data_IF_787060923960
#
_entry.id   IF_787060923960
#
_cell.length_a   1.000
_cell.length_b   1.000
_cell.length_c   1.000
_cell.angle_alpha   90.00
_cell.angle_beta   90.00
_cell.angle_gamma   90.00
#
_symmetry.space_group_name_H-M   'P 1'
#
loop_
_entity.id
_entity.type
_entity.pdbx_description
1 polymer ?
#
# COMPACT_ATOMS: atom_id res chain seq x y z
N UNK A 1 -3.13 -19.04 -28.77
CA UNK A 1 -4.98 -18.05 -28.69
C UNK A 1 -4.71 -18.01 -27.15
N UNK A 2 -4.75 -16.63 -27.08
CA UNK A 2 -5.79 -16.44 -25.18
C UNK A 2 -4.63 -15.11 -24.62
N UNK A 3 -4.12 -14.40 -25.40
CA UNK A 3 -3.60 -13.70 -24.95
C UNK A 3 -4.52 -11.98 -24.61
N UNK A 4 -5.31 -12.13 -25.59
CA UNK A 4 -6.20 -11.20 -25.65
C UNK A 4 -6.94 -10.86 -24.29
N UNK A 5 -7.57 -12.37 -24.11
CA UNK A 5 -8.92 -12.22 -23.14
C UNK A 5 -8.22 -11.81 -21.51
N UNK A 6 -6.64 -12.24 -21.52
CA UNK A 6 -6.07 -12.35 -20.39
C UNK A 6 -5.55 -10.78 -20.15
N UNK A 7 -5.74 -10.30 -20.73
CA UNK A 7 -5.17 -8.78 -20.83
C UNK A 7 -6.34 -7.98 -20.81
N UNK A 8 -7.36 -8.07 -21.40
CA UNK A 8 -9.20 -7.47 -20.78
C UNK A 8 -9.60 -7.63 -19.20
N UNK A 9 -9.42 -9.02 -19.11
CA UNK A 9 -9.29 -9.17 -17.58
C UNK A 9 -8.64 -8.40 -16.43
N UNK A 10 -7.25 -8.45 -16.68
CA UNK A 10 -6.52 -7.80 -15.91
C UNK A 10 -7.08 -6.56 -16.17
N UNK A 11 -7.31 -5.61 -17.56
CA UNK A 11 -7.53 -4.13 -17.56
C UNK A 11 -8.81 -3.97 -16.84
N UNK A 12 -9.72 -4.75 -17.16
CA UNK A 12 -11.48 -4.72 -15.90
C UNK A 12 -10.66 -4.13 -14.80
N UNK A 13 -9.88 -5.09 -13.59
CA UNK A 13 -9.15 -5.78 -12.77
C UNK A 13 -8.60 -3.99 -12.22
N UNK A 14 -7.55 -4.04 -13.37
CA UNK A 14 -7.09 -2.58 -12.67
C UNK A 14 -7.38 -1.64 -12.65
N UNK A 15 -8.41 -1.40 -13.26
CA UNK A 15 -9.77 -0.32 -13.45
C UNK A 15 -10.03 -0.50 -11.70
N UNK A 16 -11.23 -1.58 -11.57
CA UNK A 16 -11.72 -1.83 -10.21
C UNK A 16 -10.70 -1.69 -9.02
N UNK A 17 -9.77 -1.80 -8.98
CA UNK A 17 -9.21 -1.24 -8.47
C UNK A 17 -8.35 0.41 -7.83
N UNK A 18 -8.21 0.99 -9.42
CA UNK A 18 -7.91 2.36 -9.51
C UNK A 18 -9.24 3.38 -8.99
N UNK A 19 -10.50 2.80 -9.60
CA UNK A 19 -11.48 3.69 -9.37
C UNK A 19 -12.44 3.33 -8.00
N UNK A 20 -12.30 1.86 -7.14
CA UNK A 20 -12.80 1.63 -5.81
C UNK A 20 -12.32 3.04 -5.31
N UNK A 21 -12.82 3.33 -4.89
CA UNK A 21 -12.99 4.47 -3.63
C UNK A 21 -13.39 3.17 -2.45
N UNK A 22 -12.44 3.31 -1.87
CA UNK A 22 -12.91 2.21 -0.50
C UNK A 22 -14.22 3.03 0.29
N UNK A 23 -14.94 2.19 0.57
CA UNK A 23 -15.76 2.69 1.40
C UNK A 23 -15.21 3.00 2.91
N UNK A 24 -15.13 4.09 3.11
CA UNK A 24 -14.32 4.67 4.30
C UNK A 24 -15.82 5.13 5.27
N UNK A 25 -15.51 4.44 6.31
CA UNK A 25 -16.56 4.65 7.96
C UNK A 25 -15.87 6.16 8.28
N UNK A 26 -16.59 6.99 7.84
CA UNK A 26 -16.54 8.47 8.42
C UNK A 26 -17.22 8.08 9.72
N UNK A 27 -18.38 7.60 10.73
CA UNK A 27 -18.24 7.14 11.70
C UNK A 27 -16.62 7.06 12.96
N UNK A 28 -16.00 5.86 12.43
CA UNK A 28 -14.99 5.42 13.11
C UNK A 28 -14.01 6.48 12.74
N UNK A 29 -13.55 7.02 11.72
CA UNK A 29 -12.68 8.35 11.56
C UNK A 29 -13.16 9.16 12.31
N UNK A 30 -14.23 9.61 12.41
CA UNK A 30 -14.62 10.54 13.01
C UNK A 30 -14.36 10.90 15.29
N UNK A 31 -14.49 9.58 15.53
CA UNK A 31 -14.67 8.66 16.52
C UNK A 31 -12.79 8.95 17.01
N UNK A 32 -12.27 8.22 16.14
CA UNK A 32 -10.95 8.51 16.04
C UNK A 32 -9.98 9.68 16.20
N UNK A 33 -10.70 10.44 15.20
CA UNK A 33 -10.06 11.95 15.70
C UNK A 33 -10.91 12.64 16.60
N UNK A 34 -11.84 12.91 16.78
CA UNK A 34 -12.67 13.46 17.73
C UNK A 34 -12.41 12.51 19.54
N UNK A 35 -11.52 11.69 19.53
CA UNK A 35 -11.11 10.70 20.87
C UNK A 35 -9.81 10.99 20.99
N UNK A 36 -8.69 11.39 20.55
CA UNK A 36 -7.65 11.26 20.82
C UNK A 36 -6.57 12.21 21.93
N UNK A 37 -7.39 12.39 23.09
CA UNK A 37 -6.82 12.92 24.58
C UNK A 37 -7.85 11.86 25.39
N UNK A 38 -6.84 10.80 25.41
CA UNK A 38 -7.05 10.21 27.39
C UNK A 38 -6.94 8.40 27.21
N UNK A 39 -5.32 7.89 26.31
CA UNK A 39 -4.97 6.53 26.77
C UNK A 39 -3.88 6.56 26.26
N UNK A 40 -2.46 6.95 27.60
CA UNK A 40 -1.09 7.19 27.49
C UNK A 40 -0.76 5.58 27.95
N UNK A 41 0.40 5.20 27.17
CA UNK A 41 1.24 3.98 28.01
C UNK A 41 0.50 2.49 27.17
N UNK A 42 2.30 2.25 26.47
CA UNK A 42 2.49 1.10 26.44
C UNK A 42 2.99 -0.11 25.57
N UNK A 43 4.28 -0.09 25.06
CA UNK A 43 4.75 -1.46 24.01
C UNK A 43 4.63 -1.03 22.44
N UNK A 44 5.60 -1.10 21.35
CA UNK A 44 6.92 -1.41 21.50
C UNK A 44 7.37 -1.48 20.42
N UNK A 45 9.40 -1.09 19.85
CA UNK A 45 9.92 -1.68 19.25
C UNK A 45 9.37 -0.84 17.80
N UNK A 46 10.64 -0.33 17.61
CA UNK A 46 11.00 0.24 16.56
C UNK A 46 11.69 -1.12 15.64
N UNK A 47 11.15 -1.41 14.62
CA UNK A 47 11.86 -2.30 13.62
C UNK A 47 11.24 -1.91 11.54
N UNK A 48 11.54 -0.32 11.76
CA UNK A 48 11.65 0.51 10.05
C UNK A 48 13.29 0.94 9.72
N UNK A 49 14.08 -0.51 9.74
CA UNK A 49 15.31 -0.13 9.32
C UNK A 49 15.45 -1.85 8.37
N UNK A 50 15.49 -1.96 7.40
CA UNK A 50 15.75 -2.80 7.09
C UNK A 50 15.47 -3.24 5.39
N UNK A 51 14.59 -2.10 4.45
CA UNK A 51 14.00 -2.55 3.31
C UNK A 51 14.41 -1.97 2.69
N UNK A 52 15.52 -0.36 3.14
CA UNK A 52 16.18 0.55 2.04
C UNK A 52 17.42 0.22 1.13
N UNK A 53 18.26 -1.09 1.43
CA UNK A 53 19.48 -1.62 1.15
C UNK A 53 19.08 -2.66 0.32
N UNK A 54 18.52 -3.07 -0.14
CA UNK A 54 17.86 -3.84 -1.83
C UNK A 54 17.50 -3.18 -2.45
N UNK A 55 17.18 -1.95 -2.46
CA UNK A 55 17.10 -1.16 -3.82
C UNK A 55 18.11 -0.68 -4.36
N UNK A 56 19.26 -0.36 -4.10
CA UNK A 56 20.63 0.05 -4.45
C UNK A 56 21.34 -0.71 -4.79
N UNK A 57 21.47 -2.24 -4.51
CA UNK A 57 22.32 -3.03 -5.15
C UNK A 57 22.01 -3.28 -6.33
N UNK A 58 20.83 -3.01 -7.35
CA UNK A 58 20.72 -3.47 -8.77
C UNK A 58 21.82 -3.28 -9.35
N UNK A 59 22.48 -4.17 -10.29
CA UNK A 59 23.51 -4.39 -10.84
C UNK A 59 23.82 -2.92 -11.80
N UNK A 60 24.07 -2.30 -11.57
CA UNK A 60 24.75 -1.11 -12.77
C UNK A 60 25.25 -1.79 -13.38
N UNK A 61 24.52 -2.27 -14.88
CA UNK A 61 25.03 -2.49 -15.97
C UNK A 61 25.90 -2.30 -16.66
N UNK A 62 27.06 -2.60 -17.04
CA UNK A 62 27.88 -2.15 -17.38
C UNK A 62 28.14 -1.62 -18.78
N UNK A 63 27.87 -1.01 -19.30
CA UNK A 63 27.50 -0.36 -20.71
C UNK A 63 29.00 -0.56 -21.56
N UNK A 64 28.97 -1.98 -22.40
CA UNK A 64 29.98 -1.81 -23.54
C UNK A 64 29.56 -1.52 -24.81
#
# INVERSE_FOLDING_TARGET
MGRGRAKAKQTKVARELKYSSPETDFEKLQRELGGGKRSDDQEGNSSEQDDADEWDQAPRRHSR
#
